data_IF_310762052897
#
_entry.id   IF_310762052897
#
_cell.length_a   1.000
_cell.length_b   1.000
_cell.length_c   1.000
_cell.angle_alpha   90.00
_cell.angle_beta   90.00
_cell.angle_gamma   90.00
#
_symmetry.space_group_name_H-M   'P 1'
#
loop_
_entity.id
_entity.type
_entity.pdbx_description
1 polymer ?
#
# COMPACT_ATOMS: atom_id res chain seq x y z
N UNK A 1 5.07 25.84 -46.84
CA UNK A 1 4.11 25.38 -45.77
C UNK A 1 5.23 24.43 -44.83
N UNK A 2 5.24 24.86 -43.53
CA UNK A 2 5.65 24.32 -42.45
C UNK A 2 4.40 23.72 -41.72
N UNK A 3 4.38 22.82 -41.42
CA UNK A 3 3.07 21.59 -41.23
C UNK A 3 3.04 21.91 -40.01
N UNK A 4 2.08 22.67 -38.94
CA UNK A 4 1.87 22.57 -37.56
C UNK A 4 2.10 21.02 -36.93
N UNK A 5 3.16 20.80 -36.53
CA UNK A 5 2.36 19.39 -35.57
C UNK A 5 1.41 19.80 -35.02
N UNK A 6 0.29 19.21 -34.67
CA UNK A 6 -0.90 19.90 -34.15
C UNK A 6 -0.33 19.07 -32.31
N UNK A 7 -0.58 20.39 -31.86
CA UNK A 7 -1.01 20.07 -30.52
C UNK A 7 -2.21 19.00 -29.88
N UNK A 8 -1.89 17.82 -30.46
CA UNK A 8 -2.48 16.26 -29.43
C UNK A 8 -3.11 16.85 -28.36
N UNK A 9 -4.55 17.63 -27.55
CA UNK A 9 -4.72 17.05 -26.91
C UNK A 9 -4.20 16.43 -25.84
N UNK A 10 -3.27 16.97 -24.71
CA UNK A 10 -3.11 16.58 -23.69
C UNK A 10 -4.30 17.19 -22.69
N UNK A 11 -5.02 15.31 -22.38
CA UNK A 11 -5.80 15.73 -21.51
C UNK A 11 -5.60 16.39 -19.93
N UNK A 12 -6.35 16.82 -19.61
CA UNK A 12 -6.43 17.67 -18.31
C UNK A 12 -5.92 16.80 -17.23
N UNK A 13 -4.80 17.31 -16.29
CA UNK A 13 -4.05 16.31 -15.26
C UNK A 13 -5.10 15.09 -14.15
N UNK A 14 -6.38 16.28 -14.10
CA UNK A 14 -7.15 15.58 -13.27
C UNK A 14 -8.46 14.79 -13.76
N UNK A 15 -8.79 14.65 -15.12
CA UNK A 15 -9.25 14.12 -15.55
C UNK A 15 -9.34 11.93 -15.62
N UNK A 16 -8.02 11.27 -15.47
CA UNK A 16 -7.98 10.50 -15.04
C UNK A 16 -8.23 10.20 -13.16
N UNK A 17 -7.94 10.67 -12.45
CA UNK A 17 -8.59 11.05 -11.20
C UNK A 17 -10.20 10.95 -11.10
N UNK A 18 -10.20 12.20 -11.69
CA UNK A 18 -12.17 12.06 -11.88
C UNK A 18 -12.90 11.01 -11.59
N UNK A 19 -12.32 10.11 -13.24
CA UNK A 19 -12.95 8.57 -13.86
C UNK A 19 -12.41 7.71 -12.68
N UNK A 20 -11.42 7.66 -11.96
CA UNK A 20 -10.99 6.63 -11.17
C UNK A 20 -11.83 6.92 -9.74
N UNK A 21 -12.22 7.55 -9.47
CA UNK A 21 -12.82 8.29 -8.19
C UNK A 21 -14.27 7.84 -8.54
N UNK A 22 -15.04 8.49 -9.60
CA UNK A 22 -16.47 8.16 -10.45
C UNK A 22 -16.79 6.60 -10.42
N UNK A 23 -15.78 5.69 -10.93
CA UNK A 23 -15.75 4.51 -11.06
C UNK A 23 -15.60 3.59 -9.69
N UNK A 24 -15.09 4.57 -8.95
CA UNK A 24 -15.02 3.95 -7.64
C UNK A 24 -16.46 3.79 -6.60
N UNK A 25 -16.83 5.07 -6.44
CA UNK A 25 -17.87 5.04 -6.10
C UNK A 25 -18.83 4.83 -6.85
N UNK A 26 -19.12 4.35 -7.91
CA UNK A 26 -19.98 3.71 -8.38
C UNK A 26 -20.21 2.03 -8.12
N UNK A 27 -18.80 1.53 -8.20
CA UNK A 27 -18.58 0.18 -7.82
C UNK A 27 -18.74 -0.21 -6.28
N UNK A 28 -18.58 0.74 -5.33
CA UNK A 28 -18.33 0.99 -3.92
C UNK A 28 -20.11 0.77 -3.56
N UNK A 29 -20.76 2.14 -4.43
CA UNK A 29 -22.34 2.76 -3.87
C UNK A 29 -23.01 1.27 -4.38
N UNK A 30 -23.02 0.33 -5.97
CA UNK A 30 -23.80 -0.76 -5.91
C UNK A 30 -23.29 -1.92 -5.09
N UNK A 31 -21.91 -1.81 -4.89
CA UNK A 31 -22.05 -3.31 -4.67
C UNK A 31 -22.78 -3.44 -2.74
N UNK A 32 -22.36 -2.02 -2.15
CA UNK A 32 -23.24 -1.65 -0.78
C UNK A 32 -24.57 -1.86 -1.03
N UNK A 33 -25.17 -1.30 -1.92
CA UNK A 33 -26.97 -1.39 -2.18
C UNK A 33 -27.44 -2.49 -2.83
N UNK A 34 -26.62 -3.64 -3.62
CA UNK A 34 -26.49 -4.99 -3.56
C UNK A 34 -26.24 -5.66 -1.64
N UNK A 35 -25.19 -5.38 -1.57
CA UNK A 35 -25.56 -6.20 -0.03
C UNK A 35 -26.62 -5.90 0.73
N UNK A 36 -27.45 -4.51 0.38
CA UNK A 36 -28.03 -4.12 1.61
C UNK A 36 -29.53 -4.92 1.08
N UNK A 37 -29.59 -5.16 0.31
CA UNK A 37 -30.75 -5.77 -0.69
C UNK A 37 -30.74 -7.01 0.14
N UNK A 38 -29.88 -7.70 0.35
CA UNK A 38 -29.43 -9.30 0.44
C UNK A 38 -29.62 -9.56 1.59
N UNK A 39 -29.70 -8.65 2.58
CA UNK A 39 -29.65 -8.81 3.97
C UNK A 39 -30.57 -7.37 4.28
N UNK A 40 -31.44 -7.43 5.56
CA UNK A 40 -32.30 -6.68 6.40
C UNK A 40 -30.98 -5.85 7.23
N UNK A 41 -30.21 -5.34 6.30
CA UNK A 41 -29.22 -4.41 7.02
C UNK A 41 -29.41 -2.88 7.28
N UNK A 42 -29.75 -2.43 8.55
CA UNK A 42 -29.37 -1.05 8.66
C UNK A 42 -28.56 -0.19 8.51
N UNK A 43 -28.38 0.33 7.33
CA UNK A 43 -27.33 1.57 7.32
C UNK A 43 -26.97 2.37 8.64
N UNK A 44 -26.61 1.69 9.72
CA UNK A 44 -25.91 2.71 11.00
C UNK A 44 -25.15 3.83 10.55
N UNK A 45 -24.76 4.60 11.18
CA UNK A 45 -23.72 5.52 11.05
C UNK A 45 -22.59 5.09 11.28
N UNK A 46 -22.45 3.98 11.59
CA UNK A 46 -20.59 2.95 11.99
C UNK A 46 -20.03 2.38 10.42
N UNK A 47 -21.80 2.29 10.05
CA UNK A 47 -21.22 1.43 8.15
C UNK A 47 -21.41 2.44 7.50
N UNK A 48 -21.94 3.37 7.76
CA UNK A 48 -21.53 4.99 6.58
C UNK A 48 -20.44 5.65 6.93
N UNK A 49 -20.18 5.78 8.34
CA UNK A 49 -18.72 6.44 8.85
C UNK A 49 -17.85 5.67 8.22
N UNK A 50 -17.76 4.16 8.18
CA UNK A 50 -16.83 3.11 7.98
C UNK A 50 -16.11 3.42 6.02
N UNK A 51 -17.35 3.04 5.38
CA UNK A 51 -17.54 3.01 3.96
C UNK A 51 -17.02 4.43 3.80
N UNK A 52 -17.35 5.43 4.16
CA UNK A 52 -16.99 7.04 3.97
C UNK A 52 -15.97 7.17 4.22
N UNK A 53 -15.29 7.14 5.24
CA UNK A 53 -14.02 7.29 5.77
C UNK A 53 -13.17 6.52 4.82
N UNK A 54 -13.07 5.37 5.01
CA UNK A 54 -11.94 4.43 3.83
C UNK A 54 -12.49 5.18 2.35
N UNK A 55 -13.40 4.98 1.87
CA UNK A 55 -13.74 6.15 0.31
C UNK A 55 -12.85 7.31 0.62
N UNK A 56 -12.68 7.61 1.29
CA UNK A 56 -11.97 9.42 1.22
C UNK A 56 -10.76 9.52 1.56
N UNK A 57 -10.35 8.59 2.20
CA UNK A 57 -8.44 8.10 2.87
C UNK A 57 -8.34 7.58 1.07
N UNK A 58 -8.39 6.35 0.91
CA UNK A 58 -8.07 6.18 -0.39
C UNK A 58 -8.36 6.56 -1.49
N UNK A 59 -9.27 8.06 -1.83
CA UNK A 59 -9.49 8.95 -2.92
C UNK A 59 -7.99 10.01 -2.84
N UNK A 60 -7.87 10.37 -1.49
CA UNK A 60 -6.77 11.25 -0.85
C UNK A 60 -5.21 10.92 -1.36
N UNK A 61 -5.02 9.29 -0.98
CA UNK A 61 -4.25 8.48 -1.58
C UNK A 61 -3.99 8.34 -2.96
N UNK A 62 -4.85 8.11 -3.73
CA UNK A 62 -4.47 7.95 -4.99
C UNK A 62 -4.33 9.67 -6.17
N UNK A 63 -5.15 10.15 -4.96
CA UNK A 63 -5.00 11.71 -5.48
C UNK A 63 -3.60 12.40 -5.19
N UNK A 64 -2.59 11.87 -4.20
CA UNK A 64 -1.61 12.24 -3.75
C UNK A 64 -0.70 11.93 -4.49
N UNK A 65 -0.93 10.25 -4.35
CA UNK A 65 0.34 9.49 -5.15
C UNK A 65 0.49 10.09 -6.86
N UNK A 66 -1.06 10.72 -7.27
CA UNK A 66 -1.17 10.63 -8.70
C UNK A 66 -0.38 12.24 -8.94
N UNK A 67 -0.51 13.08 -7.76
CA UNK A 67 0.31 14.23 -8.21
C UNK A 67 1.80 14.57 -7.41
N UNK A 68 2.12 13.77 -6.57
CA UNK A 68 3.47 13.12 -6.42
C UNK A 68 4.08 12.33 -7.23
N UNK A 69 3.71 11.86 -8.61
CA UNK A 69 4.57 11.34 -9.39
C UNK A 69 4.80 12.31 -10.86
N UNK A 70 6.15 12.10 -10.97
CA UNK A 70 6.31 13.34 -12.20
C UNK A 70 6.13 11.96 -13.66
N UNK A 71 5.41 13.70 -14.31
CA UNK A 71 5.19 13.30 -15.80
C UNK A 71 6.61 12.80 -16.69
N UNK A 72 7.43 11.78 -16.71
CA UNK A 72 7.84 11.98 -17.42
C UNK A 72 7.49 10.66 -18.68
N UNK A 73 7.92 10.48 -19.48
CA UNK A 73 7.32 9.57 -20.90
C UNK A 73 6.91 8.06 -20.00
N UNK A 74 6.05 7.60 -19.99
CA UNK A 74 5.95 6.11 -19.42
C UNK A 74 5.31 6.67 -18.09
N UNK A 75 5.78 7.14 -17.30
CA UNK A 75 5.76 6.46 -15.92
C UNK A 75 4.39 7.31 -14.74
N UNK A 76 3.40 7.67 -15.53
CA UNK A 76 2.15 7.76 -15.32
C UNK A 76 0.75 7.35 -16.15
N UNK A 77 1.78 6.11 -16.98
CA UNK A 77 0.45 5.39 -17.73
C UNK A 77 -0.56 5.08 -16.96
N UNK A 78 -1.38 4.61 -16.91
CA UNK A 78 -2.64 3.56 -16.15
C UNK A 78 -2.68 2.44 -16.45
N UNK A 79 -1.93 1.08 -16.02
CA UNK A 79 -2.04 -0.11 -17.24
C UNK A 79 -3.27 -0.95 -16.17
N UNK A 80 -3.36 -2.05 -16.90
CA UNK A 80 -3.99 -3.18 -16.09
C UNK A 80 -3.55 -3.15 -14.80
N UNK A 81 -2.60 -3.37 -14.33
CA UNK A 81 -1.75 -3.64 -12.97
C UNK A 81 -2.51 -2.34 -12.07
N UNK A 82 -2.55 -1.21 -12.52
CA UNK A 82 -3.38 -0.23 -11.90
C UNK A 82 -4.58 -0.10 -11.57
N UNK A 83 -4.93 -0.75 -12.47
CA UNK A 83 -6.70 -1.33 -12.62
C UNK A 83 -7.10 -2.32 -11.27
N UNK A 84 -5.91 -3.10 -11.78
CA UNK A 84 -6.26 -4.22 -10.16
C UNK A 84 -6.08 -3.70 -8.91
N UNK A 85 -5.10 -3.09 -8.37
CA UNK A 85 -4.58 -1.92 -7.36
C UNK A 85 -5.94 -1.21 -6.95
N UNK A 86 -6.69 -0.46 -8.14
CA UNK A 86 -7.49 0.21 -7.49
C UNK A 86 -8.93 -0.41 -7.53
N UNK A 87 -9.01 -2.03 -8.08
CA UNK A 87 -10.12 -2.31 -7.10
C UNK A 87 -10.08 -2.68 -5.85
N UNK A 88 -8.54 -3.34 -5.96
CA UNK A 88 -8.38 -3.96 -4.31
C UNK A 88 -8.46 -2.86 -3.45
N UNK A 89 -8.59 -1.43 -3.43
CA UNK A 89 -8.67 -0.46 -3.31
C UNK A 89 -9.93 -0.26 -2.45
N UNK A 90 -11.05 -0.70 -3.83
CA UNK A 90 -12.47 -0.15 -3.73
C UNK A 90 -12.76 -1.51 -2.76
N UNK A 91 -12.43 -2.41 -3.08
CA UNK A 91 -12.61 -4.19 -2.27
C UNK A 91 -12.42 -3.39 -0.52
N UNK A 92 -11.49 -3.16 -0.39
CA UNK A 92 -11.38 -3.15 1.06
C UNK A 92 -12.31 -1.51 1.75
N UNK A 93 -12.59 -0.32 0.80
CA UNK A 93 -13.86 0.23 1.25
C UNK A 93 -15.13 -0.46 1.22
N UNK A 94 -15.56 -1.36 0.48
CA UNK A 94 -16.44 -2.56 0.81
C UNK A 94 -16.38 -3.30 2.21
N UNK A 95 -15.47 -3.91 2.13
CA UNK A 95 -14.63 -4.36 3.29
C UNK A 95 -15.09 -3.84 4.60
N UNK A 96 -14.88 -2.62 4.55
CA UNK A 96 -14.89 -1.99 5.49
C UNK A 96 -16.70 -1.44 6.11
N UNK A 97 -17.46 -1.37 5.23
CA UNK A 97 -19.09 -1.76 5.21
C UNK A 97 -19.52 -2.92 5.89
N UNK A 98 -18.87 -4.10 5.15
CA UNK A 98 -19.13 -5.46 5.82
C UNK A 98 -18.55 -5.85 7.24
N UNK A 99 -17.38 -5.50 7.42
CA UNK A 99 -17.17 -5.63 8.70
C UNK A 99 -17.38 -4.98 10.20
N UNK A 100 -18.05 -3.82 9.89
CA UNK A 100 -18.77 -3.09 10.70
C UNK A 100 -20.15 -4.03 10.69
N UNK A 101 -20.63 -4.29 10.18
CA UNK A 101 -21.72 -5.42 10.43
C UNK A 101 -21.52 -6.64 10.31
N UNK A 102 -20.40 -7.04 10.72
CA UNK A 102 -19.53 -8.56 11.39
C UNK A 102 -20.61 -9.35 12.47
N UNK A 103 -20.45 -8.10 13.37
CA UNK A 103 -21.44 -8.77 14.68
C UNK A 103 -22.51 -9.06 14.81
N UNK A 104 -23.33 -9.12 13.28
CA UNK A 104 -24.95 -9.38 13.36
C UNK A 104 -25.05 -10.66 12.88
N UNK A 105 -24.21 -11.18 12.69
CA UNK A 105 -24.59 -12.87 11.45
C UNK A 105 -22.92 -13.04 11.32
N UNK A 106 -22.88 -14.56 11.82
CA UNK A 106 -21.60 -15.12 11.32
C UNK A 106 -21.50 -15.11 9.61
N UNK A 107 -22.36 -14.85 9.20
CA UNK A 107 -22.30 -15.29 7.27
C UNK A 107 -22.00 -13.91 6.72
N UNK A 108 -21.74 -12.56 7.64
CA UNK A 108 -20.96 -11.62 7.58
C UNK A 108 -19.38 -11.70 7.59
N UNK A 109 -19.49 -12.20 8.72
CA UNK A 109 -17.82 -12.76 8.62
C UNK A 109 -17.43 -13.10 7.87
N UNK A 110 -17.69 -14.31 7.62
CA UNK A 110 -17.11 -14.93 5.95
C UNK A 110 -17.02 -13.81 5.07
N UNK A 111 -18.09 -13.14 4.32
CA UNK A 111 -18.17 -12.18 3.50
C UNK A 111 -16.84 -11.14 3.37
N UNK A 112 -16.78 -10.58 5.12
CA UNK A 112 -15.50 -9.85 5.29
C UNK A 112 -14.43 -10.31 4.99
N UNK A 113 -13.98 -11.73 5.63
CA UNK A 113 -12.39 -12.61 5.49
C UNK A 113 -12.90 -12.76 3.79
N UNK A 114 -13.46 -13.42 2.96
CA UNK A 114 -13.10 -13.04 1.59
C UNK A 114 -13.00 -12.30 0.80
N UNK A 115 -13.47 -10.84 1.25
CA UNK A 115 -12.97 -9.73 0.71
C UNK A 115 -11.84 -9.09 0.76
N UNK A 116 -11.61 -9.47 2.26
CA UNK A 116 -10.12 -8.92 2.75
C UNK A 116 -8.97 -9.88 1.95
N UNK A 117 -9.31 -11.77 2.07
CA UNK A 117 -8.45 -12.68 1.20
C UNK A 117 -8.04 -12.15 0.12
N UNK A 118 -9.50 -11.56 -0.65
CA UNK A 118 -9.13 -11.28 -2.41
C UNK A 118 -8.70 -9.90 -2.42
N UNK A 119 -8.10 -8.99 -1.56
CA UNK A 119 -7.96 -7.90 -1.36
C UNK A 119 -6.21 -8.06 -2.04
N UNK A 120 -6.03 -9.00 -0.48
CA UNK A 120 -4.52 -9.35 -0.61
C UNK A 120 -3.85 -10.40 -1.63
N UNK A 121 -4.73 -10.96 -2.08
CA UNK A 121 -4.17 -12.08 -3.45
C UNK A 121 -4.02 -11.51 -4.55
N UNK A 122 -5.30 -10.51 -4.62
CA UNK A 122 -5.03 -9.73 -6.04
C UNK A 122 -3.74 -8.90 -6.36
N UNK A 123 -3.10 -8.48 -5.33
CA UNK A 123 -1.62 -8.25 -5.10
C UNK A 123 -0.48 -8.66 -5.28
N UNK A 124 -0.66 -10.20 -5.75
CA UNK A 124 0.43 -11.31 -6.42
C UNK A 124 -0.28 -11.44 -8.06
N UNK A 125 -1.36 -10.61 -8.18
CA UNK A 125 -1.62 -10.80 -9.36
C UNK A 125 -1.30 -9.80 -10.37
N UNK A 126 -1.35 -8.63 -9.82
CA UNK A 126 -1.15 -7.41 -10.39
C UNK A 126 0.27 -7.22 -10.41
N UNK A 127 1.10 -7.54 -9.61
CA UNK A 127 3.09 -7.70 -10.14
C UNK A 127 2.96 -9.00 -11.04
N UNK A 128 2.13 -10.20 -11.21
CA UNK A 128 2.55 -10.96 -11.82
C UNK A 128 1.85 -10.45 -13.29
N UNK A 129 0.99 -9.76 -13.85
CA UNK A 129 0.10 -9.07 -14.72
C UNK A 129 1.53 -8.15 -15.00
N UNK A 130 1.86 -7.19 -14.53
CA UNK A 130 2.65 -6.39 -14.81
C UNK A 130 3.92 -6.73 -15.63
N UNK A 131 4.52 -7.40 -14.97
CA UNK A 131 5.89 -8.54 -14.79
C UNK A 131 5.74 -9.20 -16.46
N UNK A 132 4.44 -9.81 -16.80
CA UNK A 132 4.20 -10.45 -17.83
C UNK A 132 4.05 -9.64 -19.15
N UNK A 133 3.51 -8.24 -18.59
CA UNK A 133 2.75 -7.30 -20.07
C UNK A 133 4.39 -6.25 -20.12
N UNK A 134 5.18 -6.45 -19.53
CA UNK A 134 6.23 -5.24 -19.49
C UNK A 134 6.09 -4.12 -18.93
N UNK A 135 4.68 -3.63 -18.35
CA UNK A 135 3.89 -2.31 -18.01
C UNK A 135 4.10 -2.34 -16.31
N UNK A 136 5.28 -2.15 -16.30
CA UNK A 136 5.59 -1.68 -14.65
C UNK A 136 6.16 -0.33 -14.90
N UNK A 137 4.85 0.70 -13.61
CA UNK A 137 5.29 1.80 -13.77
C UNK A 137 5.12 2.51 -12.48
N UNK A 138 6.22 4.13 -12.70
CA UNK A 138 6.23 3.86 -11.61
C UNK A 138 5.19 4.90 -10.53
N UNK A 139 4.29 5.14 -11.05
CA UNK A 139 2.81 5.27 -10.89
C UNK A 139 1.88 3.89 -9.96
N UNK A 140 2.02 2.62 -10.45
CA UNK A 140 1.67 1.58 -10.45
C UNK A 140 2.38 1.01 -8.95
N UNK A 141 3.68 1.49 -9.35
CA UNK A 141 4.51 -0.01 -8.03
C UNK A 141 4.01 1.73 -6.75
N UNK A 142 4.04 3.11 -6.88
CA UNK A 142 3.59 3.94 -5.84
C UNK A 142 2.46 3.42 -5.41
N UNK A 143 0.97 3.53 -5.85
CA UNK A 143 0.02 2.97 -5.58
C UNK A 143 -0.23 1.90 -5.17
N UNK A 144 0.14 0.41 -5.46
CA UNK A 144 0.40 -0.32 -4.92
C UNK A 144 0.62 -0.62 -3.60
N UNK A 145 1.92 0.20 -3.02
CA UNK A 145 2.61 0.47 -2.31
C UNK A 145 2.00 1.31 -0.85
N UNK A 146 1.32 1.86 -1.25
CA UNK A 146 0.12 3.02 -0.76
C UNK A 146 -1.13 2.24 -0.19
N UNK A 147 -1.64 1.17 -1.02
CA UNK A 147 -2.84 0.75 -1.14
C UNK A 147 -2.42 -0.43 -0.16
N UNK A 148 -1.66 -1.10 -0.55
CA UNK A 148 -1.00 -2.25 0.61
C UNK A 148 -1.56 -1.68 2.15
N UNK A 149 -0.53 -0.45 1.98
CA UNK A 149 -0.65 0.04 3.71
C UNK A 149 -1.68 0.14 4.15
N UNK A 150 -2.86 0.76 3.56
CA UNK A 150 -3.86 1.46 3.73
C UNK A 150 -4.62 0.20 4.18
N UNK A 151 -4.44 -1.08 3.44
CA UNK A 151 -5.28 -2.27 3.45
C UNK A 151 -4.75 -2.70 5.10
N UNK A 152 -3.47 -2.64 5.48
CA UNK A 152 -3.01 -3.26 6.68
C UNK A 152 -3.45 -2.43 7.72
N UNK A 153 -3.60 -1.00 7.41
CA UNK A 153 -4.15 0.00 8.44
C UNK A 153 -5.89 -0.37 8.73
N UNK A 154 -6.11 -0.33 7.41
CA UNK A 154 -7.57 -0.60 7.80
C UNK A 154 -8.10 -2.47 8.70
N UNK A 155 -7.42 -3.10 7.83
CA UNK A 155 -7.67 -4.27 8.39
C UNK A 155 -7.48 -4.64 10.28
N UNK A 156 -5.98 -3.89 10.37
CA UNK A 156 -5.72 -3.71 11.70
C UNK A 156 -6.73 -2.86 12.89
N UNK A 157 -7.34 -1.72 12.37
CA UNK A 157 -8.39 -0.74 12.93
C UNK A 157 -9.85 -2.04 13.14
N UNK A 158 -9.51 -2.62 11.81
CA UNK A 158 -10.69 -3.41 12.18
C UNK A 158 -11.14 -4.33 13.26
N UNK A 159 -9.88 -5.34 13.11
CA UNK A 159 -9.77 -6.50 13.84
C UNK A 159 -9.62 -6.25 15.06
N UNK A 160 -8.96 -4.81 15.57
CA UNK A 160 -9.04 -4.58 16.84
C UNK A 160 -10.26 -3.53 17.30
N UNK A 161 -10.72 -3.28 15.88
CA UNK A 161 -12.48 -2.72 17.02
C UNK A 161 -13.16 -3.63 17.45
N UNK A 162 -13.09 -4.83 16.88
CA UNK A 162 -14.08 -6.01 16.98
C UNK A 162 -13.22 -6.86 18.23
N UNK A 163 -12.25 -6.79 18.75
CA UNK A 163 -11.89 -6.85 19.64
C UNK A 163 -11.24 -8.73 18.90
N UNK A 164 -11.07 -8.84 17.92
CA UNK A 164 -10.14 -9.89 17.42
C UNK A 164 -8.49 -10.43 17.99
N UNK A 165 -8.04 -8.75 17.57
CA UNK A 165 -6.88 -8.93 17.92
C UNK A 165 -6.44 -7.94 19.33
N UNK A 166 -5.29 -8.00 19.55
CA UNK A 166 -5.13 -7.00 21.10
C UNK A 166 -4.87 -5.43 20.20
N UNK A 167 -5.08 -4.35 21.19
CA UNK A 167 -5.12 -3.11 20.80
C UNK A 167 -3.69 -2.77 20.51
N UNK A 168 -2.73 -3.45 21.07
CA UNK A 168 -1.41 -2.99 20.88
C UNK A 168 -0.83 -3.24 19.26
N UNK A 169 -2.13 -4.14 18.22
CA UNK A 169 -1.73 -4.44 16.83
C UNK A 169 -1.81 -3.42 16.06
N UNK A 170 -2.67 -2.43 16.66
CA UNK A 170 -2.75 -1.22 16.05
C UNK A 170 -1.34 -0.55 15.40
N UNK A 171 -0.75 -0.70 16.28
CA UNK A 171 0.61 0.33 16.59
C UNK A 171 1.94 -0.75 14.53
N UNK A 172 1.21 -1.94 14.66
CA UNK A 172 1.40 -2.35 13.50
C UNK A 172 1.28 -2.19 12.21
N UNK A 173 -0.08 -1.47 12.35
CA UNK A 173 -0.88 -0.66 11.08
C UNK A 173 -0.55 0.39 11.01
N UNK A 174 -0.23 1.55 11.91
CA UNK A 174 0.91 2.78 11.78
C UNK A 174 2.03 3.29 11.70
N UNK A 175 2.69 1.84 12.01
CA UNK A 175 4.43 1.10 12.05
C UNK A 175 5.07 2.17 10.11
N UNK A 176 4.30 1.72 9.41
CA UNK A 176 4.35 2.53 8.03
C UNK A 176 4.64 3.95 8.16
N UNK A 177 3.16 4.53 8.31
CA UNK A 177 2.77 5.82 8.61
C UNK A 177 4.47 6.46 9.67
N UNK A 178 4.41 5.71 10.67
CA UNK A 178 5.07 6.53 11.23
C UNK A 178 6.62 6.28 10.62
N UNK A 179 7.05 5.62 10.00
CA UNK A 179 8.47 5.28 9.34
C UNK A 179 8.60 6.23 7.88
N UNK A 180 7.70 6.59 7.76
CA UNK A 180 7.37 7.37 6.34
C UNK A 180 7.78 9.00 6.79
N UNK A 181 6.59 9.36 8.33
CA UNK A 181 6.50 10.10 9.09
C UNK A 181 7.95 10.53 9.43
N UNK A 182 8.64 9.70 10.25
CA UNK A 182 10.03 9.63 10.66
C UNK A 182 10.94 10.09 9.51
N UNK A 183 11.26 9.36 8.23
CA UNK A 183 11.64 10.00 6.86
C UNK A 183 11.66 11.56 6.64
N UNK A 184 10.37 11.82 6.47
CA UNK A 184 10.14 13.08 5.88
C UNK A 184 10.12 14.59 7.39
N UNK A 185 10.37 13.89 8.22
CA UNK A 185 11.01 14.67 9.32
C UNK A 185 12.47 14.80 9.13
N UNK A 186 13.10 13.92 9.25
CA UNK A 186 14.69 13.66 9.24
C UNK A 186 15.25 14.74 7.90
N UNK A 187 14.48 14.64 6.82
CA UNK A 187 14.53 15.39 5.37
C UNK A 187 14.63 16.83 6.13
N UNK A 188 13.49 17.31 6.09
CA UNK A 188 13.03 18.53 6.77
C UNK A 188 14.35 19.37 7.70
N UNK A 189 14.56 18.36 8.51
CA UNK A 189 15.77 19.13 9.10
C UNK A 189 17.25 18.80 8.83
N UNK A 190 17.38 18.56 7.26
CA UNK A 190 18.60 18.15 6.40
C UNK A 190 19.29 17.13 6.71
N UNK A 191 18.66 16.15 7.25
CA UNK A 191 19.57 14.98 8.25
C UNK A 191 19.52 13.69 6.92
N UNK A 192 21.16 13.29 6.88
CA UNK A 192 21.27 12.18 5.73
C UNK A 192 20.07 11.09 5.67
N UNK A 193 19.49 10.44 5.01
CA UNK A 193 18.54 9.57 4.72
C UNK A 193 19.42 8.66 3.64
N UNK A 194 19.87 7.32 4.33
CA UNK A 194 20.07 6.13 3.46
C UNK A 194 19.25 4.70 3.21
N UNK A 195 19.09 4.38 1.81
CA UNK A 195 18.64 3.47 1.52
C UNK A 195 18.38 1.80 2.18
N UNK A 196 17.17 1.48 2.22
CA UNK A 196 17.47 0.33 2.67
C UNK A 196 17.74 -0.56 1.79
N UNK A 197 18.23 -1.88 2.26
CA UNK A 197 18.31 -3.06 0.97
C UNK A 197 17.23 -4.02 1.10
N UNK A 198 16.85 -4.25 0.03
CA UNK A 198 15.86 -5.38 -0.15
C UNK A 198 15.95 -6.55 1.03
N UNK A 199 15.18 -6.13 2.08
CA UNK A 199 15.14 -7.00 2.93
C UNK A 199 13.94 -8.43 2.94
N UNK A 200 14.70 -9.91 2.95
CA UNK A 200 13.16 -10.88 2.88
C UNK A 200 12.58 -10.81 3.78
N UNK A 201 13.09 -9.87 5.11
CA UNK A 201 12.41 -9.95 6.10
C UNK A 201 10.93 -9.29 6.12
N UNK A 202 10.99 -8.33 5.18
CA UNK A 202 10.06 -7.36 5.20
C UNK A 202 8.53 -8.29 4.42
N UNK A 203 8.94 -9.28 3.44
CA UNK A 203 8.08 -9.92 3.04
C UNK A 203 7.14 -11.00 3.89
N UNK A 204 7.95 -11.15 4.66
CA UNK A 204 7.58 -12.42 5.66
C UNK A 204 7.14 -11.33 6.75
N UNK A 205 7.57 -10.38 7.77
CA UNK A 205 6.78 -9.32 8.37
C UNK A 205 5.45 -9.01 7.64
N UNK A 206 5.28 -8.76 6.43
CA UNK A 206 3.85 -8.04 5.95
C UNK A 206 2.85 -9.90 5.42
N UNK A 207 3.32 -10.72 5.56
CA UNK A 207 2.70 -11.68 5.02
C UNK A 207 1.91 -12.07 7.02
N UNK A 208 2.62 -12.08 7.76
CA UNK A 208 2.66 -12.24 9.52
C UNK A 208 1.65 -11.35 9.77
N UNK A 209 1.24 -9.97 9.25
CA UNK A 209 0.55 -8.62 9.16
C UNK A 209 -1.03 -9.37 8.62
N UNK A 210 -1.21 -9.92 7.57
CA UNK A 210 -1.76 -9.83 6.76
C UNK A 210 -2.29 -11.34 7.46
N UNK A 211 -1.79 -11.97 7.80
CA UNK A 211 -1.92 -13.57 8.09
C UNK A 211 -2.82 -13.63 9.26
N UNK A 212 -2.52 -12.85 10.28
CA UNK A 212 -2.69 -12.44 11.62
C UNK A 212 -4.50 -11.41 11.84
N UNK A 213 -4.61 -10.84 10.55
CA UNK A 213 -6.00 -9.77 10.27
C UNK A 213 -6.67 -11.29 9.58
N UNK A 214 -6.23 -11.63 8.72
CA UNK A 214 -7.03 -12.89 8.63
C UNK A 214 -7.19 -14.17 9.15
N UNK A 215 -6.73 -14.33 10.48
CA UNK A 215 -6.72 -14.93 11.19
C UNK A 215 -7.73 -14.49 12.06
N UNK A 216 -7.98 -13.16 12.75
CA UNK A 216 -8.45 -12.60 13.50
C UNK A 216 -10.15 -12.86 12.79
N UNK A 217 -10.60 -12.58 11.38
CA UNK A 217 -11.48 -12.73 10.78
C UNK A 217 -12.21 -13.45 10.87
N UNK A 218 -11.84 -14.70 10.81
CA UNK A 218 -11.92 -15.84 10.38
C UNK A 218 -13.01 -16.54 11.36
N UNK A 219 -14.58 -16.82 11.28
CA UNK A 219 -15.37 -16.62 12.27
C UNK A 219 -15.97 -17.98 12.81
N UNK A 220 -14.87 -18.43 12.91
CA UNK A 220 -14.56 -19.97 13.54
C UNK A 220 -13.32 -19.93 14.45
N UNK A 221 -12.89 -19.30 14.56
CA UNK A 221 -11.59 -19.22 15.09
C UNK A 221 -11.90 -18.32 16.34
N UNK A 222 -11.76 -19.00 17.93
CA UNK A 222 -11.69 -18.05 19.48
C UNK A 222 -10.82 -16.82 19.08
N UNK A 223 -11.46 -15.93 19.46
CA UNK A 223 -10.60 -14.72 19.38
C UNK A 223 -9.30 -14.63 20.36
N UNK A 224 -9.28 -16.13 21.66
CA UNK A 224 -8.14 -15.59 22.29
C UNK A 224 -6.87 -16.31 21.65
N UNK A 225 -7.39 -17.05 20.75
CA UNK A 225 -6.28 -17.36 19.32
C UNK A 225 -5.82 -16.54 18.64
N UNK A 226 -6.21 -15.71 18.04
CA UNK A 226 -5.97 -14.51 17.35
C UNK A 226 -5.41 -13.40 18.14
N UNK A 227 -6.16 -13.21 19.38
CA UNK A 227 -5.35 -12.29 20.43
C UNK A 227 -3.99 -12.93 20.27
N UNK A 228 -3.60 -13.85 20.90
CA UNK A 228 -2.16 -14.77 21.17
C UNK A 228 -1.23 -14.79 20.34
N UNK A 229 -1.98 -14.82 19.35
CA UNK A 229 -0.95 -14.49 18.13
C UNK A 229 -0.59 -13.57 17.62
N UNK A 230 -1.88 -12.74 17.87
CA UNK A 230 -1.13 -10.88 17.71
C UNK A 230 -0.18 -10.76 18.66
N UNK A 231 -0.80 -10.74 19.84
CA UNK A 231 0.91 -10.71 21.09
C UNK A 231 1.98 -11.29 20.50
N UNK A 232 1.90 -12.54 19.95
CA UNK A 232 3.36 -12.53 19.50
C UNK A 232 3.97 -12.31 18.35
N UNK A 233 3.10 -12.13 17.26
CA UNK A 233 3.73 -10.93 16.10
C UNK A 233 4.05 -9.42 16.43
N UNK A 234 3.18 -9.02 17.65
CA UNK A 234 3.18 -7.55 17.51
C UNK A 234 4.97 -7.06 17.74
N UNK A 235 5.13 -7.80 18.93
CA UNK A 235 6.77 -7.43 19.18
C UNK A 235 8.07 -7.50 18.20
N UNK A 236 8.23 -8.33 17.36
CA UNK A 236 9.08 -9.11 16.22
C UNK A 236 8.62 -7.64 15.20
N UNK A 237 7.21 -7.63 15.10
CA UNK A 237 7.27 -6.61 13.89
C UNK A 237 7.14 -5.13 14.39
N UNK A 238 7.40 -4.75 15.40
CA UNK A 238 7.55 -3.15 15.42
C UNK A 238 9.31 -3.64 16.04
N UNK A 239 10.10 -4.65 16.42
CA UNK A 239 11.28 -4.19 16.55
C UNK A 239 12.03 -4.25 15.42
N UNK A 240 11.34 -5.14 14.49
CA UNK A 240 11.67 -4.86 13.31
C UNK A 240 11.74 -3.70 12.81
N UNK A 241 10.71 -3.10 12.41
CA UNK A 241 10.40 -1.38 12.08
C UNK A 241 11.42 -0.49 12.99
N UNK A 242 11.77 -0.45 13.71
CA UNK A 242 12.43 0.06 14.48
C UNK A 242 13.85 0.21 14.38
N UNK A 243 14.27 -1.44 14.08
CA UNK A 243 15.71 -1.55 13.37
C UNK A 243 15.81 -1.26 12.09
N UNK A 244 14.32 -1.30 11.09
CA UNK A 244 14.63 -0.62 9.62
C UNK A 244 14.96 0.55 9.68
N UNK A 245 14.38 1.66 10.89
CA UNK A 245 14.56 2.92 10.72
C UNK A 245 16.16 3.41 11.51
N UNK A 246 16.71 2.75 12.39
CA UNK A 246 17.91 3.06 12.46
C UNK A 246 18.91 2.96 11.47
N UNK A 247 18.38 1.94 10.44
CA UNK A 247 18.81 2.00 8.88
C UNK A 247 19.01 3.25 8.57
N UNK A 248 17.28 3.50 7.99
CA UNK A 248 17.61 4.90 7.31
C UNK A 248 18.51 6.38 8.08
N UNK A 249 18.96 5.73 9.62
CA UNK A 249 19.04 7.03 9.91
C UNK A 249 20.77 6.75 10.16
N UNK A 250 21.04 6.11 9.21
CA UNK A 250 22.59 5.70 9.61
C UNK A 250 23.24 5.49 10.76
N UNK A 251 22.63 5.36 11.72
CA UNK A 251 23.27 4.51 12.85
C UNK A 251 23.54 3.31 13.41
N UNK A 252 23.63 2.43 12.35
CA UNK A 252 23.93 1.00 11.54
C UNK A 252 25.36 1.55 11.13
N UNK A 253 26.27 2.41 11.13
CA UNK A 253 27.43 2.55 10.84
C UNK A 253 28.14 1.83 9.28
N UNK A 254 27.22 1.55 8.54
CA UNK A 254 27.23 1.24 6.98
C UNK A 254 27.45 2.66 6.22
N UNK A 255 27.86 2.72 5.37
CA UNK A 255 28.55 3.67 4.45
C UNK A 255 26.98 3.56 3.41
N UNK A 256 26.12 3.59 3.63
CA UNK A 256 25.04 3.66 2.36
C UNK A 256 25.42 5.00 1.35
N UNK A 257 25.00 5.03 0.27
CA UNK A 257 24.13 5.73 -0.79
C UNK A 257 23.67 6.85 0.03
N UNK A 258 24.04 8.13 -0.32
CA UNK A 258 23.06 9.49 0.43
C UNK A 258 22.04 9.40 -0.67
N UNK A 259 20.82 9.64 -0.53
CA UNK A 259 19.85 10.06 -1.73
C UNK A 259 20.08 11.70 -1.48
N UNK A 260 20.63 11.88 -2.50
CA UNK A 260 20.72 13.43 -2.70
C UNK A 260 19.27 13.56 -4.29
N UNK A 261 18.74 14.94 -4.05
CA UNK A 261 17.83 15.01 -4.94
C UNK A 261 18.02 14.95 -6.47
N UNK A 262 16.99 14.44 -7.06
CA UNK A 262 16.98 14.55 -8.30
C UNK A 262 17.42 13.86 -9.34
N UNK A 263 18.26 12.80 -9.37
CA UNK A 263 18.62 12.18 -10.63
C UNK A 263 19.49 10.58 -10.12
N UNK A 264 18.77 9.60 -10.86
CA UNK A 264 19.38 8.45 -11.25
C UNK A 264 20.37 8.59 -12.30
N UNK A 265 21.91 8.56 -11.90
CA UNK A 265 23.19 8.51 -12.06
C UNK A 265 23.19 7.47 -11.56
N UNK A 266 23.42 5.60 -12.94
CA UNK A 266 24.31 4.71 -12.65
C UNK A 266 25.93 5.19 -12.86
N UNK A 267 26.57 5.45 -12.33
CA UNK A 267 28.08 5.32 -11.89
C UNK A 267 28.41 3.87 -12.56
N UNK A 268 27.96 3.55 -13.42
CA UNK A 268 29.00 2.30 -14.08
C UNK A 268 30.18 2.48 -13.45
N UNK A 269 30.63 1.01 -12.64
CA UNK A 269 32.32 1.66 -11.81
C UNK A 269 32.75 0.94 -13.18
N UNK A 270 33.24 1.76 -13.72
CA UNK A 270 35.00 1.79 -14.38
C UNK A 270 35.77 1.42 -13.53
N UNK A 271 36.42 0.16 -13.51
CA UNK A 271 37.26 -0.12 -13.00
C UNK A 271 38.78 0.84 -14.28
N UNK A 272 38.88 1.76 -13.57
CA UNK A 272 40.27 2.43 -14.48
C UNK A 272 41.58 1.58 -13.60
N UNK A 273 41.73 0.42 -14.07
CA UNK A 273 43.17 0.15 -13.50
C UNK A 273 44.13 0.84 -14.26
N UNK A 274 44.60 1.81 -13.70
CA UNK A 274 46.13 2.38 -14.24
C UNK A 274 47.37 0.90 -14.24
N UNK A 275 47.45 0.73 -14.93
CA UNK A 275 48.76 -0.07 -14.93
C UNK A 275 49.81 0.46 -16.09
N UNK A 276 50.76 0.89 -15.69
CA UNK A 276 52.01 1.43 -16.64
C UNK A 276 52.30 1.27 -17.97
N UNK A 277 52.94 2.66 -18.66
CA UNK A 277 53.53 1.92 -20.10
C UNK A 277 54.91 1.28 -19.96
N UNK A 278 55.03 -0.11 -20.44
CA UNK A 278 56.28 -0.22 -20.96
C UNK A 278 56.98 0.17 -21.60
N UNK A 279 58.16 0.94 -21.85
CA UNK A 279 58.85 1.44 -22.60
C UNK A 279 59.59 0.37 -23.77
N UNK A 280 59.74 0.84 -25.10
CA UNK A 280 60.73 0.04 -25.96
C UNK A 280 62.69 -0.20 -25.34
N UNK A 281 63.04 -1.15 -25.31
CA UNK A 281 64.23 -1.53 -25.83
C UNK A 281 64.64 -2.53 -24.91
#
# INVERSE_FOLDING_TARGET
>A
MTATVGAAGRTPPWRPYALVTLCGLLVVSGTVGLLATMETVAITGWVGGGVAGSFAALTVVIGWVMASTTPRAGERRITAATWITLCRGWALVVFTGVVALAPTATRIGWIALGLFLAAITLDAVDGAVARRTETETALGARLDTEVDALIVLVGTVATVALGLVPAVFLLVGLARYGFVGGVALRRRRGLPVYDLEASRYRKVTGALIMGTIALGLLPTVDPAVSRAVGWLVTGPILAHFVWDYFGVSGRRGRRGRTVRDGGWTVHDGERSGAGEPKGDR
#
